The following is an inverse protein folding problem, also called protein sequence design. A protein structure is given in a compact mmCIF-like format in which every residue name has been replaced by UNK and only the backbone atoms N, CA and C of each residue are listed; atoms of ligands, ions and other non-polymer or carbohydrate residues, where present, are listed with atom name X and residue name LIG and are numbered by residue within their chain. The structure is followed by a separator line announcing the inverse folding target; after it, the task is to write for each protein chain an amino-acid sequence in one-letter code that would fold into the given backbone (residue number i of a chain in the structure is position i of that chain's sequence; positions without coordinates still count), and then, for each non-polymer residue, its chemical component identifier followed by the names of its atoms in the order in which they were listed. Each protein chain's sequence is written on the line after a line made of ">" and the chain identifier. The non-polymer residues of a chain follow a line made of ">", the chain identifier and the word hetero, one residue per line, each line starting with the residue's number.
data_IF_391892041930
#
_entry.id   IF_391892041930
#
_cell.length_a   1.000
_cell.length_b   1.000
_cell.length_c   1.000
_cell.angle_alpha   90.00
_cell.angle_beta   90.00
_cell.angle_gamma   90.00
#
_symmetry.space_group_name_H-M   'P 1'
#
loop_
_entity.id
_entity.type
_entity.pdbx_description
1 polymer ?
#
# COMPACT_ATOMS: atom_id res chain seq x y z
N UNK A 1 -15.84 -4.95 -4.53
CA UNK A 1 -15.53 -6.30 -4.78
C UNK A 1 -14.72 -7.13 -3.52
N UNK A 2 -15.10 -8.09 -3.39
CA UNK A 2 -14.40 -8.91 -2.34
C UNK A 2 -13.53 -9.68 -3.20
N UNK A 3 -12.31 -9.10 -3.01
CA UNK A 3 -10.70 -9.62 -3.32
C UNK A 3 -11.09 -11.33 -2.68
N UNK A 4 -11.46 -10.81 -1.33
CA UNK A 4 -10.68 -12.54 -0.05
C UNK A 4 -11.31 -13.63 -1.42
N UNK A 5 -12.25 -13.71 -2.17
CA UNK A 5 -12.84 -15.02 -2.75
C UNK A 5 -12.41 -15.25 -4.34
N UNK A 6 -11.60 -14.45 -4.64
CA UNK A 6 -10.72 -14.57 -5.75
C UNK A 6 -9.27 -14.86 -6.19
N UNK A 7 -8.75 -14.73 -4.94
CA UNK A 7 -7.10 -15.11 -4.63
C UNK A 7 -6.93 -16.09 -3.45
N UNK A 8 -5.95 -17.15 -3.81
CA UNK A 8 -5.72 -17.95 -2.57
C UNK A 8 -4.45 -16.90 -1.88
N UNK A 9 -4.97 -15.76 -1.22
CA UNK A 9 -3.85 -15.10 -0.36
C UNK A 9 -3.51 -15.75 0.70
N UNK A 10 -2.47 -16.03 1.20
CA UNK A 10 -1.88 -16.47 2.45
C UNK A 10 -2.45 -16.04 3.76
N UNK A 11 -2.45 -14.50 3.50
CA UNK A 11 -2.23 -13.40 4.29
C UNK A 11 -2.95 -12.31 3.55
N UNK A 12 -3.06 -10.99 4.26
CA UNK A 12 -3.55 -9.86 4.21
C UNK A 12 -3.73 -8.88 4.71
N UNK A 13 -2.77 -7.86 4.81
CA UNK A 13 -1.83 -6.85 5.65
C UNK A 13 -2.83 -5.37 5.25
N UNK A 14 -3.58 -4.79 5.97
CA UNK A 14 -4.24 -3.67 6.29
C UNK A 14 -3.61 -2.29 6.58
N UNK A 15 -2.96 -1.57 6.07
CA UNK A 15 -2.06 -0.40 6.56
C UNK A 15 -3.22 0.60 6.61
N UNK A 16 -4.27 0.97 6.81
CA UNK A 16 -5.09 2.09 6.72
C UNK A 16 -4.87 3.29 7.60
N UNK A 17 -4.50 4.11 7.45
CA UNK A 17 -3.67 5.41 8.50
C UNK A 17 -4.36 6.46 7.91
N UNK A 18 -5.95 6.60 7.41
CA UNK A 18 -6.34 7.42 7.22
C UNK A 18 -7.44 8.00 8.30
N UNK A 19 -7.98 9.40 8.28
CA UNK A 19 -9.05 9.53 9.39
C UNK A 19 -10.21 9.25 9.75
N UNK A 20 -10.01 9.43 7.86
CA UNK A 20 -11.85 9.27 7.41
C UNK A 20 -12.16 7.57 6.61
N UNK A 21 -12.53 6.62 6.71
CA UNK A 21 -12.52 5.34 5.76
C UNK A 21 -13.09 5.98 4.25
N UNK A 22 -11.81 5.62 3.34
CA UNK A 22 -13.01 6.51 2.20
C UNK A 22 -13.63 5.11 1.13
N UNK A 23 -14.25 5.23 0.17
CA UNK A 23 -14.57 4.29 -0.72
C UNK A 23 -13.37 4.18 -1.65
N UNK A 24 -13.24 2.82 -2.13
CA UNK A 24 -11.81 2.61 -2.96
C UNK A 24 -12.25 3.20 -4.15
N UNK A 25 -13.32 3.46 -4.45
CA UNK A 25 -13.54 4.39 -5.89
C UNK A 25 -13.47 5.61 -5.58
N UNK A 26 -13.02 6.74 -4.61
CA UNK A 26 -12.84 7.78 -4.09
C UNK A 26 -11.12 8.24 -3.80
N UNK A 27 -10.65 6.88 -4.36
CA UNK A 27 -9.37 7.06 -4.22
C UNK A 27 -8.61 6.32 -5.66
N UNK A 28 -7.16 7.09 -5.77
CA UNK A 28 -6.22 6.46 -6.93
C UNK A 28 -5.50 5.08 -6.32
N UNK A 29 -5.71 4.05 -7.35
CA UNK A 29 -5.75 3.08 -6.72
C UNK A 29 -4.44 2.53 -7.80
N UNK A 30 -3.19 1.91 -7.02
CA UNK A 30 -2.01 1.50 -7.26
C UNK A 30 -1.58 0.47 -7.24
N UNK A 31 -1.02 -0.76 -7.63
CA UNK A 31 -1.05 -2.07 -7.48
C UNK A 31 0.41 -2.57 -7.83
N UNK A 32 1.69 -2.68 -6.91
CA UNK A 32 2.56 -3.57 -7.57
C UNK A 32 2.46 -4.90 -6.80
N UNK A 33 3.25 -6.00 -7.74
CA UNK A 33 3.85 -7.26 -8.17
C UNK A 33 4.98 -7.25 -7.55
N UNK A 34 5.57 -7.99 -6.51
CA UNK A 34 7.48 -8.08 -6.01
C UNK A 34 7.69 -9.04 -5.35
N UNK A 35 8.84 -9.50 -5.78
CA UNK A 35 9.46 -9.96 -4.59
C UNK A 35 10.49 -9.83 -3.78
N UNK A 36 10.94 -10.64 -2.85
CA UNK A 36 12.11 -9.83 -1.72
C UNK A 36 12.89 -8.75 -2.32
N UNK A 37 13.27 -9.07 -3.26
CA UNK A 37 14.26 -7.83 -3.51
C UNK A 37 14.01 -6.57 -4.09
N UNK A 38 12.50 -6.37 -4.63
CA UNK A 38 12.13 -5.35 -5.22
C UNK A 38 11.35 -4.52 -3.76
N UNK A 39 11.12 -5.00 -2.78
CA UNK A 39 10.33 -4.50 -1.14
C UNK A 39 11.21 -2.82 -1.34
N UNK A 40 12.45 -2.71 -1.29
CA UNK A 40 12.98 -0.93 -0.96
C UNK A 40 12.70 0.05 -2.15
N UNK A 41 12.50 -0.73 -3.10
CA UNK A 41 12.43 -0.07 -4.40
C UNK A 41 10.86 0.58 -4.99
N UNK A 42 10.21 -0.42 -4.36
CA UNK A 42 8.73 -0.55 -4.16
C UNK A 42 8.17 0.87 -3.14
N UNK A 43 8.67 0.85 -1.96
CA UNK A 43 8.25 2.00 -1.00
C UNK A 43 9.12 3.39 -1.49
N UNK A 44 10.47 3.19 -2.18
CA UNK A 44 10.69 4.66 -2.93
C UNK A 44 9.61 5.22 -3.87
N UNK A 45 9.06 4.36 -4.60
CA UNK A 45 8.29 4.92 -5.51
C UNK A 45 6.98 5.29 -5.34
N UNK A 46 6.68 4.74 -3.84
CA UNK A 46 5.41 4.64 -3.33
C UNK A 46 5.63 6.20 -2.42
N UNK A 47 6.88 6.85 -1.75
CA UNK A 47 6.99 7.77 -1.17
C UNK A 47 6.93 9.09 -2.58
N UNK A 48 7.58 8.67 -3.37
CA UNK A 48 7.75 9.57 -4.16
C UNK A 48 6.43 10.14 -5.01
N UNK A 49 5.41 9.20 -5.42
CA UNK A 49 4.14 9.38 -5.67
C UNK A 49 3.48 10.34 -4.88
N UNK A 50 3.57 9.71 -3.34
CA UNK A 50 2.89 10.37 -2.23
C UNK A 50 3.78 11.98 -2.01
N UNK A 51 4.88 12.33 -2.20
CA UNK A 51 5.32 13.67 -2.06
C UNK A 51 5.05 14.73 -3.12
N UNK A 52 5.09 14.60 -4.42
CA UNK A 52 4.82 14.94 -5.58
C UNK A 52 3.42 15.02 -5.59
N UNK A 53 2.50 14.41 -5.29
CA UNK A 53 0.90 14.32 -5.70
C UNK A 53 0.00 14.24 -3.96
N UNK A 54 0.64 15.46 -3.41
CA UNK A 54 -0.22 15.28 -2.02
C UNK A 54 -1.86 16.06 -1.66
N UNK A 55 -2.36 16.57 -2.99
CA UNK A 55 -3.73 16.60 -3.06
C UNK A 55 -4.45 15.56 -3.29
N UNK A 56 -3.49 14.55 -3.78
CA UNK A 56 -4.81 13.08 -3.85
C UNK A 56 -4.40 12.22 -2.96
N UNK A 57 -5.39 11.07 -3.35
CA UNK A 57 -5.76 10.38 -2.36
C UNK A 57 -5.47 8.77 -2.71
N UNK A 58 -4.55 8.18 -2.43
CA UNK A 58 -3.99 7.06 -2.93
C UNK A 58 -4.75 5.40 -2.12
N UNK A 59 -4.71 4.77 -2.50
CA UNK A 59 -4.60 3.24 -1.97
C UNK A 59 -3.86 2.17 -2.86
N UNK A 60 -3.03 2.19 -2.21
CA UNK A 60 -1.73 1.26 -2.40
C UNK A 60 -1.98 -0.34 -2.18
N UNK A 61 -1.80 -1.51 -3.28
CA UNK A 61 -1.39 -2.62 -3.12
C UNK A 61 -0.43 -3.61 -3.47
N UNK A 62 -0.28 -4.36 -2.11
CA UNK A 62 1.61 -4.70 -3.00
C UNK A 62 1.23 -6.48 -2.88
N UNK A 63 1.42 -6.78 -3.44
CA UNK A 63 0.90 -8.23 -3.80
C UNK A 63 2.68 -9.11 -3.83
N UNK A 64 2.75 -9.97 -2.85
CA UNK A 64 4.31 -10.15 -3.12
C UNK A 64 3.78 -11.72 -2.22
N UNK A 65 5.05 -12.87 -2.59
CA UNK A 65 5.14 -14.19 -1.63
C UNK A 65 5.58 -13.84 -0.43
N UNK A 66 6.72 -12.75 -0.45
CA UNK A 66 7.18 -12.75 0.76
C UNK A 66 7.12 -11.14 1.09
N UNK A 67 7.23 -10.52 2.58
CA UNK A 67 7.30 -9.27 3.14
C UNK A 67 7.77 -9.32 4.38
N UNK A 68 9.40 -8.42 4.55
CA UNK A 68 9.83 -8.47 5.06
C UNK A 68 9.29 -7.49 6.60
N UNK A 69 9.51 -7.46 7.81
CA UNK A 69 8.43 -6.72 8.27
C UNK A 69 9.32 -5.60 8.95
N UNK A 70 10.46 -5.50 8.47
CA UNK A 70 11.18 -4.19 8.23
C UNK A 70 10.29 -2.60 7.30
N UNK A 71 10.35 -3.89 6.01
CA UNK A 71 9.58 -3.60 5.05
C UNK A 71 8.14 -2.95 5.84
N UNK A 72 7.11 -3.61 6.07
CA UNK A 72 5.81 -3.49 6.70
C UNK A 72 6.18 -2.49 7.63
N UNK A 73 6.82 -2.47 8.00
CA UNK A 73 7.12 -0.87 9.35
C UNK A 73 7.13 -0.04 8.61
N UNK A 74 8.26 0.31 7.67
CA UNK A 74 8.40 1.35 6.75
C UNK A 74 6.94 1.73 6.11
N UNK A 75 6.30 0.71 5.71
CA UNK A 75 5.11 1.12 4.75
C UNK A 75 4.21 1.58 6.02
N UNK A 76 3.87 1.36 7.27
CA UNK A 76 3.25 1.66 7.97
C UNK A 76 3.41 3.10 8.74
N UNK A 77 4.83 3.33 8.31
CA UNK A 77 5.52 4.49 8.86
C UNK A 77 4.85 5.89 7.78
N UNK A 78 4.88 5.51 6.65
CA UNK A 78 4.75 6.23 5.61
C UNK A 78 3.21 6.46 5.37
N UNK A 79 2.40 5.03 5.38
CA UNK A 79 1.01 5.25 5.71
C UNK A 79 0.74 6.26 6.58
N UNK A 80 1.08 6.27 7.93
CA UNK A 80 0.83 7.24 9.16
C UNK A 80 1.00 8.76 8.65
N UNK A 81 2.42 8.63 7.78
CA UNK A 81 2.47 10.15 7.44
C UNK A 81 1.73 11.08 6.68
N UNK A 82 1.45 9.88 5.12
CA UNK A 82 0.23 10.88 4.05
C UNK A 82 -1.10 10.72 4.53
N UNK A 83 -1.27 9.92 5.34
CA UNK A 83 -2.92 9.44 5.61
C UNK A 83 -2.97 8.37 4.12
N UNK A 84 -2.95 7.44 4.31
CA UNK A 84 -2.87 6.46 2.89
C UNK A 84 -2.89 5.30 2.97
N UNK A 85 -3.65 4.29 2.30
CA UNK A 85 -3.90 2.88 2.95
C UNK A 85 -2.36 2.44 1.56
#
# INVERSE_FOLDING_TARGET
>A
MDFKHLTQFKDIIELDKRPVKLDERETFNVSWGIDENYQVGTAISIASILENNKQNKFTFHIIADYLDKDYIELLSQLATKYQTV
#
